data_IF_135462313149
#
_entry.id   IF_135462313149
#
_cell.length_a   1.000
_cell.length_b   1.000
_cell.length_c   1.000
_cell.angle_alpha   90.00
_cell.angle_beta   90.00
_cell.angle_gamma   90.00
#
_symmetry.space_group_name_H-M   'P 1'
#
loop_
_entity.id
_entity.type
_entity.pdbx_description
1 polymer ?
#
# COMPACT_ATOMS: atom_id res chain seq x y z
N UNK A 1 0.25 -0.90 -15.42
CA UNK A 1 0.22 -2.12 -14.34
C UNK A 1 1.58 -2.78 -13.96
N UNK A 2 2.49 -2.75 -13.47
CA UNK A 2 3.48 -4.12 -13.22
C UNK A 2 3.23 -5.16 -13.41
N UNK A 3 3.52 -5.94 -14.34
CA UNK A 3 3.12 -7.58 -14.68
C UNK A 3 2.48 -7.66 -15.59
N UNK A 4 1.14 -6.55 -16.11
CA UNK A 4 0.74 -7.19 -17.10
C UNK A 4 1.42 -6.80 -18.36
N UNK A 5 1.78 -8.17 -19.18
CA UNK A 5 2.30 -7.61 -20.86
C UNK A 5 0.85 -7.36 -21.35
N UNK A 6 1.47 -6.73 -22.36
CA UNK A 6 0.35 -6.20 -23.51
C UNK A 6 -0.75 -7.35 -24.30
N UNK A 7 -0.39 -8.39 -24.13
CA UNK A 7 -1.32 -9.88 -24.71
C UNK A 7 -2.34 -9.96 -23.33
N UNK A 8 -2.01 -9.58 -22.36
CA UNK A 8 -3.04 -9.98 -20.91
C UNK A 8 -3.99 -8.91 -20.62
N UNK A 9 -2.99 -7.28 -20.91
CA UNK A 9 -4.18 -6.12 -20.87
C UNK A 9 -4.96 -6.06 -22.10
N UNK A 10 -4.50 -6.20 -22.99
CA UNK A 10 -5.58 -6.81 -24.16
C UNK A 10 -6.96 -7.08 -23.71
N UNK A 11 -6.66 -8.56 -23.44
CA UNK A 11 -7.52 -9.44 -22.95
C UNK A 11 -8.56 -9.16 -22.02
N UNK A 12 -7.72 -8.32 -20.97
CA UNK A 12 -8.58 -7.79 -19.46
C UNK A 12 -9.39 -6.50 -19.76
N UNK A 13 -8.83 -5.32 -20.75
CA UNK A 13 -9.65 -4.38 -21.12
C UNK A 13 -10.86 -4.77 -21.94
N UNK A 14 -10.89 -6.16 -23.18
CA UNK A 14 -12.19 -6.54 -23.83
C UNK A 14 -12.83 -7.18 -22.68
N UNK A 15 -12.12 -8.11 -21.97
CA UNK A 15 -13.07 -8.33 -20.62
C UNK A 15 -14.20 -7.29 -20.32
N UNK A 16 -13.63 -6.17 -19.87
CA UNK A 16 -14.06 -5.33 -19.07
C UNK A 16 -15.14 -4.45 -19.81
N UNK A 17 -14.94 -4.52 -21.49
CA UNK A 17 -15.47 -3.56 -22.04
C UNK A 17 -17.19 -4.67 -22.57
N UNK A 18 -16.43 -5.73 -22.34
CA UNK A 18 -18.24 -6.93 -22.64
C UNK A 18 -18.78 -6.75 -20.98
N UNK A 19 -18.35 -6.68 -20.12
CA UNK A 19 -19.15 -6.42 -18.58
C UNK A 19 -18.94 -5.20 -18.36
N UNK A 20 -19.58 -4.39 -18.66
CA UNK A 20 -19.48 -2.78 -18.86
C UNK A 20 -19.94 -2.29 -17.14
N UNK A 21 -21.33 -2.94 -16.94
CA UNK A 21 -22.11 -2.20 -16.27
C UNK A 21 -21.80 -3.03 -14.80
N UNK A 22 -21.75 -4.24 -14.91
CA UNK A 22 -21.46 -5.37 -14.38
C UNK A 22 -19.60 -5.60 -13.28
N UNK A 23 -19.15 -4.76 -13.80
CA UNK A 23 -17.67 -4.79 -13.60
C UNK A 23 -16.85 -4.05 -14.22
N UNK A 24 -17.03 -3.47 -15.41
CA UNK A 24 -15.96 -1.47 -15.49
C UNK A 24 -16.38 -0.62 -15.04
N UNK A 25 -17.91 -0.25 -14.69
CA UNK A 25 -18.57 0.96 -14.06
C UNK A 25 -18.16 0.86 -12.68
N UNK A 26 -18.62 -0.21 -11.78
CA UNK A 26 -18.02 -0.05 -10.66
C UNK A 26 -16.64 -0.29 -10.38
N UNK A 27 -15.57 -1.21 -11.15
CA UNK A 27 -14.32 -1.35 -10.44
C UNK A 27 -13.70 0.62 -11.04
N UNK A 28 -14.25 1.08 -11.85
CA UNK A 28 -13.86 2.54 -12.08
C UNK A 28 -14.40 3.48 -10.33
N UNK A 29 -15.49 3.22 -10.42
CA UNK A 29 -15.64 3.75 -9.06
C UNK A 29 -14.98 3.04 -7.61
N UNK A 30 -14.30 2.39 -7.50
CA UNK A 30 -13.88 1.87 -6.66
C UNK A 30 -12.00 2.02 -6.98
N UNK A 31 -11.83 2.53 -7.98
CA UNK A 31 -10.32 3.14 -7.92
C UNK A 31 -10.53 4.46 -7.73
N UNK A 32 -11.74 4.91 -7.89
CA UNK A 32 -11.59 6.27 -7.74
C UNK A 32 -12.16 6.86 -6.30
N UNK A 33 -12.86 6.17 -5.60
CA UNK A 33 -13.28 5.93 -4.28
C UNK A 33 -11.76 5.59 -3.36
N UNK A 34 -11.52 5.10 -4.04
CA UNK A 34 -9.74 4.54 -3.64
C UNK A 34 -8.51 5.76 -3.34
N UNK A 35 -8.46 6.39 -4.75
CA UNK A 35 -7.97 7.84 -5.28
C UNK A 35 -8.26 8.49 -4.04
N UNK A 36 -8.79 8.80 -3.60
CA UNK A 36 -9.67 10.02 -3.08
C UNK A 36 -9.25 9.72 -1.55
N UNK A 37 -9.95 8.32 -0.83
CA UNK A 37 -10.00 7.94 0.46
C UNK A 37 -8.40 7.80 0.83
N UNK A 38 -7.69 7.20 -0.14
CA UNK A 38 -6.03 6.59 0.53
C UNK A 38 -4.96 7.63 0.76
N UNK A 39 -4.63 7.48 1.62
CA UNK A 39 -3.54 8.13 2.30
C UNK A 39 -2.53 7.56 2.99
N UNK A 40 -1.16 8.62 3.16
CA UNK A 40 0.15 7.94 3.84
C UNK A 40 -0.44 8.52 4.75
N UNK A 41 0.08 7.64 5.95
CA UNK A 41 -0.12 7.76 7.58
C UNK A 41 1.44 8.81 8.37
N UNK A 42 0.62 10.05 8.79
CA UNK A 42 1.63 10.99 9.06
C UNK A 42 2.80 10.53 10.14
N UNK A 43 2.67 9.25 10.67
CA UNK A 43 3.11 8.67 12.14
C UNK A 43 4.20 7.59 11.34
N UNK A 44 3.72 6.73 10.68
CA UNK A 44 4.26 5.63 9.96
C UNK A 44 4.49 5.43 8.78
N UNK A 45 4.29 6.24 7.89
CA UNK A 45 4.11 6.08 6.00
C UNK A 45 3.29 4.72 5.81
N UNK A 46 3.02 4.37 6.31
CA UNK A 46 1.68 2.79 6.22
C UNK A 46 0.46 3.96 5.32
N UNK A 47 0.14 2.83 4.05
CA UNK A 47 -1.30 3.26 3.50
C UNK A 47 -2.67 2.82 4.13
N UNK A 48 -3.06 4.21 4.63
CA UNK A 48 -4.46 3.59 5.43
C UNK A 48 -5.70 5.02 4.37
N UNK A 49 -6.83 4.55 4.94
CA UNK A 49 -7.82 5.31 4.87
C UNK A 49 -8.19 6.69 5.96
N UNK A 50 -7.64 6.53 6.88
CA UNK A 50 -7.43 6.94 8.02
C UNK A 50 -5.73 7.59 8.35
N UNK A 51 -5.64 9.20 8.98
CA UNK A 51 -4.60 9.13 9.36
C UNK A 51 -4.53 9.82 11.33
N UNK A 52 -3.77 9.43 12.10
CA UNK A 52 -3.08 8.47 12.26
C UNK A 52 -4.28 6.62 11.83
N UNK A 53 -3.25 6.22 10.87
CA UNK A 53 -3.94 4.54 10.33
C UNK A 53 -4.38 3.97 11.36
N UNK A 54 -4.36 2.97 11.10
CA UNK A 54 -5.88 1.56 12.18
C UNK A 54 -4.57 1.29 12.71
N UNK A 55 -3.32 0.66 12.05
CA UNK A 55 -2.10 0.40 13.25
C UNK A 55 -1.65 1.06 14.10
N UNK A 56 -1.35 2.71 13.57
CA UNK A 56 -0.87 3.38 14.93
C UNK A 56 -2.01 3.36 16.16
N UNK A 57 -3.35 3.65 15.86
CA UNK A 57 -4.08 3.87 16.88
C UNK A 57 -4.74 2.86 17.36
N UNK A 58 -4.22 1.55 17.24
CA UNK A 58 -4.56 0.22 18.12
C UNK A 58 -4.16 0.13 19.15
N UNK A 59 -4.64 0.30 20.60
CA UNK A 59 -3.85 0.44 21.70
C UNK A 59 -3.35 -1.03 22.17
N UNK A 60 -3.87 -2.58 21.31
CA UNK A 60 -3.35 -3.86 21.56
C UNK A 60 -2.02 -4.00 21.46
N UNK A 61 -1.43 -2.92 20.36
CA UNK A 61 0.08 -2.96 19.96
C UNK A 61 0.60 -2.49 21.07
N UNK A 62 1.94 -3.56 20.96
CA UNK A 62 3.51 -3.42 22.08
C UNK A 62 4.12 -1.82 21.50
N UNK A 63 4.00 -1.22 21.99
CA UNK A 63 4.42 0.39 21.51
C UNK A 63 5.84 0.35 22.04
N UNK A 64 6.65 -0.48 22.80
CA UNK A 64 7.93 -0.47 23.00
C UNK A 64 8.66 -1.22 22.32
N UNK A 65 8.22 -1.85 20.61
CA UNK A 65 8.59 -2.22 19.67
C UNK A 65 8.27 -1.67 18.29
N UNK A 66 9.32 -1.49 17.42
CA UNK A 66 8.71 -0.83 15.96
C UNK A 66 9.21 -1.26 15.31
N UNK A 67 8.86 -2.69 14.00
CA UNK A 67 9.16 -2.51 12.83
C UNK A 67 9.17 -1.72 11.93
N UNK A 68 11.14 -1.59 11.84
CA UNK A 68 11.17 -1.10 10.06
C UNK A 68 10.57 -1.68 8.94
N UNK A 69 10.65 -1.09 8.13
CA UNK A 69 10.44 -2.19 6.68
C UNK A 69 10.36 -1.08 5.41
N UNK A 70 10.57 -1.24 4.36
CA UNK A 70 10.88 -0.80 2.78
C UNK A 70 9.74 -0.05 2.51
N UNK A 71 8.56 -1.03 2.69
CA UNK A 71 7.28 -0.66 1.60
C UNK A 71 5.90 -0.81 2.36
N UNK A 72 5.43 -0.66 2.23
CA UNK A 72 3.69 -1.01 2.51
C UNK A 72 3.55 -2.44 2.23
N UNK A 73 3.97 -2.67 1.08
CA UNK A 73 3.56 -4.65 0.65
C UNK A 73 4.37 -5.57 1.63
N UNK A 74 6.01 -5.05 2.55
CA UNK A 74 6.33 -5.67 3.59
C UNK A 74 5.64 -5.66 4.67
N UNK A 75 4.73 -4.57 5.07
CA UNK A 75 3.99 -4.43 6.25
C UNK A 75 3.08 -5.33 6.19
N UNK A 76 2.32 -5.28 5.35
CA UNK A 76 1.18 -6.46 4.86
C UNK A 76 1.58 -7.84 5.17
N UNK A 77 2.50 -8.05 4.65
CA UNK A 77 3.19 -9.58 4.83
C UNK A 77 3.37 -9.85 5.66
N UNK A 78 3.61 -8.99 6.68
CA UNK A 78 4.47 -9.49 8.27
C UNK A 78 3.28 -9.43 8.94
N UNK A 79 1.95 -8.37 8.85
CA UNK A 79 0.76 -8.59 9.15
C UNK A 79 -0.09 -9.93 9.19
N UNK A 80 0.14 -10.29 8.01
CA UNK A 80 -0.49 -11.59 7.57
C UNK A 80 0.40 -12.27 8.18
N UNK A 81 1.25 -12.88 8.25
CA UNK A 81 1.86 -13.67 9.30
C UNK A 81 1.76 -13.67 10.80
N UNK A 82 0.98 -12.59 10.76
CA UNK A 82 0.70 -12.63 12.61
C UNK A 82 1.79 -13.50 13.58
N UNK A 83 2.48 -12.93 13.41
CA UNK A 83 3.79 -13.47 14.51
C UNK A 83 4.34 -12.36 15.44
N UNK A 84 3.59 -10.61 15.27
CA UNK A 84 4.05 -10.03 16.79
C UNK A 84 2.82 -9.13 16.35
N UNK A 85 2.47 -8.21 17.20
CA UNK A 85 1.35 -7.25 17.36
C UNK A 85 1.88 -5.83 17.55
N UNK A 86 2.74 -5.35 16.91
CA UNK A 86 3.87 -4.43 17.30
C UNK A 86 3.23 -3.11 16.00
N UNK A 87 3.90 -2.08 16.29
CA UNK A 87 3.40 -1.03 15.10
C UNK A 87 5.28 -0.89 14.66
N UNK A 88 4.55 -0.50 13.47
CA UNK A 88 5.48 -0.20 11.96
C UNK A 88 5.90 1.05 11.55
N UNK A 89 6.87 0.97 11.12
CA UNK A 89 7.63 2.08 9.93
C UNK A 89 7.50 1.66 8.53
N UNK A 90 7.16 3.06 7.81
CA UNK A 90 7.38 2.18 6.52
C UNK A 90 8.76 3.48 5.31
N UNK A 91 9.69 3.07 5.08
CA UNK A 91 10.42 4.21 4.92
C UNK A 91 10.36 4.68 3.42
N UNK A 92 9.45 3.79 2.56
CA UNK A 92 9.22 4.24 1.28
C UNK A 92 9.92 4.08 0.64
N UNK A 93 11.02 3.56 0.30
CA UNK A 93 11.94 3.13 -0.17
C UNK A 93 13.47 2.15 0.34
N UNK A 94 14.33 2.12 -0.48
CA UNK A 94 15.80 2.17 0.25
C UNK A 94 16.71 2.89 -0.23
N UNK A 95 17.87 3.08 0.66
CA UNK A 95 19.27 3.34 -0.29
C UNK A 95 19.66 3.35 -1.04
N UNK A 96 19.79 3.85 -1.99
CA UNK A 96 20.40 3.30 -3.06
C UNK A 96 21.28 4.75 -3.75
N UNK A 97 22.84 4.67 -3.30
CA UNK A 97 23.71 5.43 -4.06
C UNK A 97 23.71 5.59 -5.27
N UNK A 98 23.67 4.52 -6.33
CA UNK A 98 23.84 4.07 -7.43
C UNK A 98 22.43 4.89 -8.30
N UNK A 99 21.07 5.12 -7.47
CA UNK A 99 20.12 5.83 -8.01
C UNK A 99 20.14 7.07 -7.23
N UNK A 100 21.56 7.46 -6.81
CA UNK A 100 21.34 8.87 -5.78
C UNK A 100 20.43 8.99 -4.85
N UNK A 101 19.65 7.90 -4.23
CA UNK A 101 18.82 7.87 -3.27
C UNK A 101 19.18 7.94 -2.07
N UNK A 102 19.38 8.87 -1.16
CA UNK A 102 19.88 9.07 0.00
C UNK A 102 19.08 8.90 1.52
N UNK A 103 19.33 9.24 2.54
CA UNK A 103 18.63 8.83 3.71
C UNK A 103 17.13 10.39 3.92
N UNK A 104 18.04 11.45 3.41
CA UNK A 104 17.06 12.22 3.15
C UNK A 104 15.44 12.27 2.55
N UNK A 105 15.74 11.23 1.30
CA UNK A 105 14.77 10.96 0.28
C UNK A 105 13.80 10.04 0.89
N UNK A 106 13.95 9.12 2.15
CA UNK A 106 13.19 8.29 3.24
C UNK A 106 12.15 9.19 4.13
N UNK A 107 11.29 8.34 4.45
CA UNK A 107 10.59 8.48 6.05
C UNK A 107 11.14 8.38 7.41
#
# INVERSE_FOLDING_TARGET
>A
MPGLGPRSARRAALHLIKKKEALLVPLGGAMQEAAEKVRICSCCGNVDTSDPCTICTDERRDPATLIVVEDVSDLWALERAGTMNVRYHVLGGRLSPLDGIGPDDLN
#
